data_IF_984328504472
#
_entry.id   IF_984328504472
#
_cell.length_a   1.000
_cell.length_b   1.000
_cell.length_c   1.000
_cell.angle_alpha   90.00
_cell.angle_beta   90.00
_cell.angle_gamma   90.00
#
_symmetry.space_group_name_H-M   'P 1'
#
loop_
_entity.id
_entity.type
_entity.pdbx_description
1 polymer ?
#
# COMPACT_ATOMS: atom_id res chain seq x y z
N UNK A 1 -13.02 22.66 4.18
CA UNK A 1 -12.44 21.72 4.88
C UNK A 1 -13.14 21.65 5.96
N UNK A 2 -14.02 21.14 6.72
CA UNK A 2 -14.97 21.25 7.92
C UNK A 2 -13.84 20.37 9.22
N UNK A 3 -13.57 21.50 10.58
CA UNK A 3 -12.70 20.99 11.45
C UNK A 3 -13.64 20.62 12.48
N UNK A 4 -15.30 20.37 12.16
CA UNK A 4 -15.84 20.33 13.18
C UNK A 4 -15.66 18.88 14.17
N UNK A 5 -15.29 19.13 15.26
CA UNK A 5 -15.64 17.34 16.07
C UNK A 5 -16.54 16.59 15.96
N UNK A 6 -16.57 15.48 15.43
CA UNK A 6 -17.32 14.36 15.25
C UNK A 6 -17.14 13.50 16.53
N UNK A 7 -18.58 13.51 17.62
CA UNK A 7 -19.08 12.86 18.47
C UNK A 7 -19.38 11.72 18.28
N UNK A 8 -18.76 10.39 18.91
CA UNK A 8 -18.91 9.42 18.36
C UNK A 8 -20.56 8.76 18.91
N UNK A 9 -21.63 8.33 18.34
CA UNK A 9 -22.54 7.81 18.69
C UNK A 9 -22.15 6.47 20.09
N UNK A 10 -22.90 6.14 21.10
CA UNK A 10 -22.69 5.29 21.61
C UNK A 10 -22.15 3.98 21.77
N UNK A 11 -22.75 3.63 20.22
CA UNK A 11 -22.14 2.01 19.85
C UNK A 11 -21.00 2.36 19.25
N UNK A 12 -21.03 3.42 19.07
CA UNK A 12 -19.61 3.90 17.94
C UNK A 12 -18.17 3.34 18.74
N UNK A 13 -18.72 4.46 19.86
CA UNK A 13 -17.96 4.25 21.20
C UNK A 13 -17.08 3.73 21.69
N UNK A 14 -18.68 2.33 21.70
CA UNK A 14 -18.58 0.77 22.38
C UNK A 14 -17.20 0.18 21.25
N UNK A 15 -17.86 0.26 19.84
CA UNK A 15 -16.91 -0.57 18.55
C UNK A 15 -15.39 -0.07 18.57
N UNK A 16 -15.16 1.42 19.13
CA UNK A 16 -13.71 2.02 19.23
C UNK A 16 -13.31 1.19 20.46
N UNK A 17 -13.76 0.95 21.65
CA UNK A 17 -13.09 0.39 22.55
C UNK A 17 -12.44 -1.13 22.47
N UNK A 18 -13.83 -2.44 21.63
CA UNK A 18 -13.30 -3.16 21.31
C UNK A 18 -12.65 -3.77 20.25
N UNK A 19 -12.34 -2.56 19.45
CA UNK A 19 -11.66 -2.39 18.50
C UNK A 19 -10.04 -2.21 18.86
N UNK A 20 -9.72 -1.46 19.86
CA UNK A 20 -8.42 -1.20 20.39
C UNK A 20 -8.26 -2.50 21.09
N UNK A 21 -8.91 -2.79 21.77
CA UNK A 21 -9.03 -4.00 22.90
C UNK A 21 -8.66 -5.00 22.01
N UNK A 22 -9.08 -5.44 21.29
CA UNK A 22 -8.66 -6.86 20.08
C UNK A 22 -6.89 -6.24 19.37
N UNK A 23 -7.45 -4.82 18.99
CA UNK A 23 -5.74 -5.06 18.29
C UNK A 23 -4.85 -5.28 19.67
N UNK A 24 -4.55 -4.14 21.03
CA UNK A 24 -3.49 -4.30 21.68
C UNK A 24 -3.52 -6.21 22.12
N UNK A 25 -4.33 -6.64 22.21
CA UNK A 25 -4.17 -8.44 22.62
C UNK A 25 -3.24 -9.35 21.26
N UNK A 26 -3.49 -8.39 20.26
CA UNK A 26 -2.78 -9.40 18.95
C UNK A 26 -1.63 -8.98 18.93
N UNK A 27 -1.64 -7.20 18.59
CA UNK A 27 -0.36 -6.77 17.96
C UNK A 27 0.45 -5.91 19.41
N UNK A 28 1.36 -7.52 19.51
CA UNK A 28 2.23 -7.37 20.28
C UNK A 28 3.57 -7.37 20.46
N UNK A 29 3.99 -6.72 21.33
CA UNK A 29 5.83 -5.90 20.91
C UNK A 29 6.47 -7.30 20.17
N UNK A 30 6.28 -8.38 20.24
CA UNK A 30 6.52 -9.50 19.77
C UNK A 30 6.77 -9.46 17.89
N UNK A 31 5.59 -9.36 17.78
CA UNK A 31 4.65 -9.19 16.74
C UNK A 31 5.70 -8.20 15.95
N UNK A 32 5.42 -6.63 16.27
CA UNK A 32 5.98 -5.56 16.17
C UNK A 32 7.56 -5.84 15.96
N UNK A 33 8.20 -6.45 16.95
CA UNK A 33 9.48 -6.72 16.47
C UNK A 33 10.29 -7.65 15.61
N UNK A 34 9.02 -8.48 15.09
CA UNK A 34 9.35 -9.74 14.42
C UNK A 34 8.79 -8.82 12.61
N UNK A 35 8.21 -8.00 12.33
CA UNK A 35 7.68 -7.55 11.24
C UNK A 35 9.35 -6.91 11.18
N UNK A 36 9.62 -5.73 11.81
CA UNK A 36 10.74 -4.80 11.88
C UNK A 36 11.85 -5.77 11.34
N UNK A 37 12.43 -6.66 11.81
CA UNK A 37 12.72 -7.43 11.53
C UNK A 37 13.10 -8.21 9.52
N UNK A 38 11.90 -8.57 9.64
CA UNK A 38 11.65 -9.16 8.45
C UNK A 38 11.09 -8.20 7.23
N UNK A 39 10.65 -7.48 7.43
CA UNK A 39 10.15 -6.46 6.65
C UNK A 39 8.91 -6.95 5.63
N UNK A 40 7.67 -7.43 6.11
CA UNK A 40 6.98 -8.34 5.86
C UNK A 40 5.78 -7.09 5.43
N UNK A 41 5.62 -6.63 6.29
CA UNK A 41 4.18 -5.70 6.66
C UNK A 41 3.37 -6.60 6.94
N UNK A 42 3.78 -7.59 7.36
CA UNK A 42 2.36 -8.81 7.31
C UNK A 42 2.69 -9.72 8.30
N UNK A 43 1.84 -10.42 9.15
CA UNK A 43 1.83 -11.06 10.21
C UNK A 43 0.40 -12.50 10.17
N UNK A 44 1.27 -13.45 10.24
CA UNK A 44 -0.01 -14.66 9.72
C UNK A 44 -1.09 -14.57 11.11
N UNK A 45 -0.47 -14.15 12.25
CA UNK A 45 -1.36 -14.58 13.31
C UNK A 45 -2.52 -13.36 13.45
N UNK A 46 -2.32 -12.40 13.34
CA UNK A 46 -2.63 -11.01 13.28
C UNK A 46 -4.12 -10.96 12.37
N UNK A 47 -3.22 -11.42 10.82
CA UNK A 47 -3.97 -11.35 9.58
C UNK A 47 -5.49 -12.45 9.90
N UNK A 48 -5.30 -13.68 10.68
CA UNK A 48 -5.96 -14.87 10.59
C UNK A 48 -7.09 -14.51 11.96
N UNK A 49 -6.83 -13.68 13.24
CA UNK A 49 -7.40 -12.91 14.02
C UNK A 49 -8.44 -12.41 13.46
N UNK A 50 -7.78 -11.20 12.58
CA UNK A 50 -8.78 -10.23 12.09
C UNK A 50 -9.77 -10.76 10.94
N UNK A 51 -9.52 -11.90 10.72
CA UNK A 51 -10.21 -12.74 9.73
C UNK A 51 -11.23 -13.69 10.27
N UNK A 52 -11.22 -13.73 11.76
CA UNK A 52 -11.91 -15.07 12.05
C UNK A 52 -12.79 -13.91 13.32
N UNK A 53 -12.94 -12.74 13.83
CA UNK A 53 -12.90 -12.10 14.28
C UNK A 53 -14.16 -11.03 13.32
N UNK A 54 -14.16 -11.36 12.53
CA UNK A 54 -15.22 -10.71 10.71
C UNK A 54 -14.60 -9.46 10.37
N UNK A 55 -13.49 -8.82 10.87
CA UNK A 55 -13.13 -7.24 10.49
C UNK A 55 -12.41 -7.40 8.77
N UNK A 56 -11.94 -8.43 8.78
CA UNK A 56 -11.27 -8.39 7.19
C UNK A 56 -12.89 -8.26 6.52
N UNK A 57 -13.75 -8.72 6.84
CA UNK A 57 -15.46 -8.78 5.50
C UNK A 57 -15.88 -8.04 5.83
N UNK A 58 -15.81 -7.54 7.41
CA UNK A 58 -16.49 -6.17 7.68
C UNK A 58 -15.86 -4.50 6.99
N UNK A 59 -14.86 -4.96 6.80
CA UNK A 59 -13.89 -4.07 5.65
C UNK A 59 -14.11 -3.87 4.29
N UNK A 60 -14.72 -5.66 3.74
CA UNK A 60 -14.47 -5.69 2.49
C UNK A 60 -15.58 -5.41 1.81
N UNK A 61 -16.89 -6.06 2.07
CA UNK A 61 -18.53 -5.78 2.43
C UNK A 61 -18.56 -4.33 2.41
N UNK A 62 -19.91 -3.98 1.50
CA UNK A 62 -20.61 -2.59 1.50
C UNK A 62 -21.44 -3.10 3.06
N UNK A 63 -21.63 -1.71 3.48
CA UNK A 63 -22.77 -1.45 5.01
C UNK A 63 -23.90 -2.09 4.75
N UNK A 64 -24.89 -1.75 3.26
CA UNK A 64 -26.09 -2.46 2.66
C UNK A 64 -25.64 -4.09 3.14
N UNK A 65 -24.44 -4.63 2.96
CA UNK A 65 -24.15 -6.13 3.06
C UNK A 65 -23.91 -6.38 4.36
N UNK A 66 -23.97 -5.71 5.38
CA UNK A 66 -23.00 -5.84 7.06
C UNK A 66 -21.82 -5.63 6.75
N UNK A 67 -20.91 -4.74 6.13
CA UNK A 67 -19.91 -4.19 6.29
C UNK A 67 -19.72 -2.99 7.14
N UNK A 68 -18.96 -2.24 7.43
CA UNK A 68 -18.51 -1.21 8.62
C UNK A 68 -19.17 -0.20 7.69
N UNK A 69 -20.12 0.65 8.73
CA UNK A 69 -20.17 2.23 8.27
C UNK A 69 -19.06 2.86 8.24
N UNK A 70 -19.23 4.02 7.54
CA UNK A 70 -17.49 5.34 7.38
C UNK A 70 -16.88 5.27 8.50
N UNK A 71 -17.88 5.52 9.55
CA UNK A 71 -17.17 6.01 10.62
C UNK A 71 -16.63 4.72 11.42
N UNK A 72 -17.21 3.52 11.47
CA UNK A 72 -16.74 2.43 11.90
C UNK A 72 -15.23 1.81 11.64
N UNK A 73 -15.26 2.41 10.10
CA UNK A 73 -14.34 1.62 8.97
C UNK A 73 -13.26 2.44 9.33
N UNK A 74 -13.34 3.65 9.58
CA UNK A 74 -12.47 5.07 9.64
C UNK A 74 -11.85 5.17 11.44
N UNK A 75 -12.75 4.31 12.43
CA UNK A 75 -12.32 3.95 13.72
C UNK A 75 -11.38 3.05 13.57
N UNK A 76 -11.36 1.92 13.28
CA UNK A 76 -10.93 0.07 12.33
C UNK A 76 -9.44 0.83 12.12
N UNK A 77 -9.45 1.63 10.92
CA UNK A 77 -8.45 2.21 10.05
C UNK A 77 -7.40 3.12 10.76
N UNK A 78 -8.01 3.56 11.92
CA UNK A 78 -7.31 4.81 12.97
C UNK A 78 -6.67 3.41 14.13
N UNK A 79 -7.07 2.85 14.50
CA UNK A 79 -6.37 1.94 15.46
C UNK A 79 -5.80 0.83 14.88
N UNK A 80 -6.06 0.44 13.70
CA UNK A 80 -4.49 -0.78 12.99
C UNK A 80 -3.50 0.36 12.82
N UNK A 81 -3.56 1.48 12.30
CA UNK A 81 -3.05 2.44 12.06
C UNK A 81 -2.07 3.14 13.56
N UNK A 82 -2.81 3.36 14.69
CA UNK A 82 -1.64 3.74 15.45
C UNK A 82 -0.92 2.48 16.48
N UNK A 83 -1.31 1.21 16.05
CA UNK A 83 -0.83 -0.22 16.90
C UNK A 83 0.59 -0.31 15.63
N UNK A 84 0.89 0.08 14.54
CA UNK A 84 1.51 -0.07 13.29
C UNK A 84 1.26 -1.34 13.08
N UNK A 85 0.02 -2.15 12.98
CA UNK A 85 -0.53 -3.48 12.96
C UNK A 85 0.60 -4.12 11.49
N UNK A 86 0.73 -5.05 11.14
CA UNK A 86 1.44 -5.77 9.68
C UNK A 86 0.39 -6.01 9.24
N UNK A 87 -0.57 -5.55 8.38
CA UNK A 87 -1.56 -5.51 7.84
C UNK A 87 -1.59 -4.90 6.49
N UNK A 88 -0.42 -4.26 5.51
CA UNK A 88 -0.45 -3.19 4.66
C UNK A 88 -0.87 -4.09 3.55
N UNK A 89 -0.55 -5.68 3.26
CA UNK A 89 -1.25 -5.84 2.11
C UNK A 89 -2.91 -6.61 2.42
N UNK A 90 -3.08 -6.65 3.41
CA UNK A 90 -4.89 -6.71 3.13
C UNK A 90 -5.39 -5.45 2.00
N UNK A 91 -5.13 -4.29 1.59
CA UNK A 91 -5.29 -3.33 0.73
C UNK A 91 -4.94 -4.12 -0.88
N UNK A 92 -4.31 -4.89 -1.25
CA UNK A 92 -3.79 -5.71 -2.37
C UNK A 92 -4.62 -6.48 -2.34
N UNK A 93 -4.97 -7.38 -1.36
CA UNK A 93 -5.95 -8.49 -1.12
C UNK A 93 -7.31 -8.03 -1.42
N UNK A 94 -7.72 -7.13 -0.55
CA UNK A 94 -9.52 -6.51 -1.10
C UNK A 94 -9.34 -6.36 -2.65
N UNK A 95 -8.27 -5.16 -3.14
CA UNK A 95 -8.90 -4.58 -4.44
C UNK A 95 -8.90 -6.27 -5.40
N UNK A 96 -7.86 -6.77 -5.53
CA UNK A 96 -8.08 -8.22 -6.32
C UNK A 96 -9.39 -9.40 -5.82
N UNK A 97 -9.54 -9.02 -4.90
CA UNK A 97 -10.98 -10.27 -4.74
C UNK A 97 -12.24 -9.52 -5.15
N UNK A 98 -12.09 -7.61 -5.10
CA UNK A 98 -13.19 -7.18 -6.10
C UNK A 98 -13.22 -7.19 -7.26
N UNK A 99 -11.92 -7.05 -8.19
CA UNK A 99 -11.35 -7.90 -9.27
C UNK A 99 -12.03 -8.82 -9.82
N UNK A 100 -11.86 -10.16 -9.18
CA UNK A 100 -11.58 -11.61 -9.06
C UNK A 100 -13.30 -11.54 -9.60
N UNK A 101 -14.39 -11.16 -8.26
CA UNK A 101 -15.58 -11.08 -8.46
C UNK A 101 -16.41 -10.27 -9.35
N UNK A 102 -15.74 -9.42 -10.04
CA UNK A 102 -16.53 -8.70 -11.20
C UNK A 102 -16.11 -9.13 -12.54
N UNK A 103 -14.84 -9.47 -12.65
CA UNK A 103 -14.46 -10.15 -13.54
C UNK A 103 -14.17 -11.96 -14.34
N UNK A 104 -13.98 -12.41 -12.67
CA UNK A 104 -13.59 -13.82 -12.74
C UNK A 104 -15.13 -15.09 -13.05
N UNK A 105 -14.99 -16.14 -12.76
CA UNK A 105 -15.75 -17.02 -13.12
C UNK A 105 -16.49 -17.15 -11.88
N UNK A 106 -17.57 -17.50 -11.65
CA UNK A 106 -18.47 -17.18 -10.03
C UNK A 106 -17.95 -18.68 -9.63
N UNK A 107 -17.44 -19.69 -10.49
CA UNK A 107 -16.63 -20.79 -9.62
C UNK A 107 -15.55 -20.98 -8.88
N UNK A 108 -14.53 -19.93 -9.62
CA UNK A 108 -13.06 -19.29 -9.28
C UNK A 108 -13.46 -18.37 -7.75
N UNK A 109 -14.69 -16.97 -8.07
CA UNK A 109 -14.87 -16.74 -6.56
C UNK A 109 -15.29 -17.12 -5.71
N UNK A 110 -16.45 -18.16 -5.82
CA UNK A 110 -16.74 -19.22 -4.85
C UNK A 110 -15.89 -19.82 -4.19
N UNK A 111 -15.03 -20.47 -4.51
CA UNK A 111 -13.91 -21.19 -4.23
C UNK A 111 -12.96 -20.19 -3.55
N UNK A 112 -12.36 -19.18 -4.11
CA UNK A 112 -11.61 -18.20 -3.29
C UNK A 112 -11.95 -17.20 -1.79
N UNK A 113 -12.93 -16.18 -2.30
CA UNK A 113 -13.44 -15.52 -1.54
C UNK A 113 -13.85 -15.86 0.04
N UNK A 114 -14.64 -17.15 0.40
CA UNK A 114 -14.60 -17.18 1.75
C UNK A 114 -13.41 -17.38 2.61
N UNK A 115 -11.88 -18.13 1.91
CA UNK A 115 -10.83 -18.08 2.80
C UNK A 115 -9.97 -16.78 2.52
N UNK A 116 -10.55 -15.22 1.41
CA UNK A 116 -10.04 -14.00 1.70
C UNK A 116 -10.84 -13.62 2.77
N UNK A 117 -11.97 -13.70 3.07
CA UNK A 117 -12.53 -13.25 4.07
C UNK A 117 -12.37 -13.73 5.86
N UNK A 118 -11.84 -14.71 5.04
CA UNK A 118 -11.46 -15.48 6.75
C UNK A 118 -9.89 -14.99 6.84
N UNK A 119 -8.89 -14.70 6.52
CA UNK A 119 -7.78 -14.34 6.23
C UNK A 119 -6.52 -15.69 6.23
N UNK A 120 -7.44 -16.73 5.96
CA UNK A 120 -6.74 -17.50 5.25
C UNK A 120 -6.01 -17.60 3.90
N UNK A 121 -6.38 -17.19 3.07
CA UNK A 121 -6.32 -16.60 1.30
C UNK A 121 -5.53 -15.05 1.71
N UNK A 122 -4.58 -15.24 1.06
CA UNK A 122 -4.20 -13.87 0.58
C UNK A 122 -3.77 -13.76 -0.84
N UNK A 123 -3.55 -12.80 -1.27
CA UNK A 123 -3.61 -12.33 -2.82
C UNK A 123 -2.43 -11.49 -3.26
N UNK A 124 -1.92 -11.23 -4.04
CA UNK A 124 -0.52 -10.33 -4.58
C UNK A 124 -0.82 -9.86 -5.75
N UNK A 125 -0.24 -9.60 -6.07
CA UNK A 125 -0.06 -8.35 -7.30
C UNK A 125 1.34 -9.10 -8.31
N UNK A 126 1.23 -9.21 -9.92
CA UNK A 126 2.22 -9.21 -10.33
C UNK A 126 1.99 -8.82 -12.08
N UNK A 127 2.55 -7.47 -11.50
CA UNK A 127 2.82 -6.41 -13.11
C UNK A 127 3.81 -5.81 -13.59
N UNK A 128 4.72 -5.53 -12.15
CA UNK A 128 5.83 -4.69 -12.96
C UNK A 128 6.83 -6.11 -13.47
N UNK A 129 7.84 -5.79 -14.26
CA UNK A 129 8.87 -6.51 -15.17
C UNK A 129 9.93 -5.45 -14.50
N UNK A 130 11.27 -5.99 -14.81
CA UNK A 130 12.35 -6.04 -14.58
C UNK A 130 12.79 -4.85 -16.11
N UNK A 131 11.51 -4.73 -16.92
CA UNK A 131 12.33 -3.64 -17.66
C UNK A 131 11.14 -2.71 -17.96
N UNK A 132 10.14 -2.91 -17.02
CA UNK A 132 9.02 -1.84 -16.86
C UNK A 132 7.97 -1.90 -15.90
N UNK A 133 8.29 -0.22 -15.16
CA UNK A 133 7.03 -0.26 -14.29
C UNK A 133 5.89 0.64 -14.46
N UNK A 134 6.47 1.73 -14.69
CA UNK A 134 5.38 2.75 -14.95
C UNK A 134 4.59 2.68 -16.37
N UNK A 135 4.85 1.80 -17.52
CA UNK A 135 4.15 1.34 -18.53
C UNK A 135 4.12 -0.24 -18.46
N UNK A 136 3.14 -0.72 -17.55
CA UNK A 136 2.99 -2.45 -17.71
C UNK A 136 2.44 -2.72 -18.72
N UNK A 137 1.81 -1.74 -19.99
CA UNK A 137 1.13 -2.30 -20.92
C UNK A 137 2.64 -2.98 -21.65
N UNK A 138 3.72 -2.99 -21.27
CA UNK A 138 5.10 -3.57 -22.18
C UNK A 138 5.01 -4.78 -22.06
N UNK A 139 4.43 -5.53 -21.04
CA UNK A 139 4.35 -7.01 -20.47
C UNK A 139 4.67 -7.70 -21.34
N UNK A 140 5.95 -9.01 -20.98
CA UNK A 140 6.68 -9.63 -21.57
C UNK A 140 6.15 -11.18 -21.23
N UNK A 141 6.11 -10.91 -19.77
CA UNK A 141 5.69 -11.95 -19.33
C UNK A 141 4.40 -13.23 -20.41
N UNK A 142 4.77 -14.05 -20.94
CA UNK A 142 3.99 -14.59 -22.47
C UNK A 142 2.75 -15.94 -21.13
N UNK A 143 1.45 -15.98 -22.24
CA UNK A 143 0.68 -16.79 -21.57
C UNK A 143 -0.01 -17.62 -22.82
N UNK A 144 0.43 -18.57 -23.49
CA UNK A 144 0.15 -19.52 -24.51
C UNK A 144 -0.67 -20.68 -24.08
N UNK A 145 -1.72 -20.69 -25.20
CA UNK A 145 -3.09 -21.35 -24.89
C UNK A 145 -2.55 -22.73 -25.54
N UNK A 146 -2.78 -23.82 -24.30
CA UNK A 146 -2.83 -25.34 -24.55
C UNK A 146 -3.90 -26.15 -24.30
N UNK A 147 -4.89 -26.18 -25.30
CA UNK A 147 -6.39 -26.95 -24.79
C UNK A 147 -7.13 -25.96 -24.11
N UNK A 148 -7.49 -26.02 -22.70
CA UNK A 148 -8.27 -25.67 -21.78
C UNK A 148 -7.34 -24.73 -20.89
N UNK A 149 -5.86 -25.29 -20.64
CA UNK A 149 -4.80 -24.68 -19.74
C UNK A 149 -4.17 -23.46 -20.83
N UNK A 150 -3.36 -22.90 -19.77
CA UNK A 150 -2.39 -22.16 -20.09
C UNK A 150 -1.14 -21.97 -19.67
N UNK A 151 0.04 -22.02 -20.66
CA UNK A 151 1.53 -22.09 -20.09
C UNK A 151 2.38 -21.28 -20.08
N UNK A 152 3.12 -20.56 -18.90
CA UNK A 152 2.98 -19.12 -18.44
C UNK A 152 4.76 -19.34 -18.24
N UNK A 153 5.71 -18.29 -19.10
CA UNK A 153 6.92 -18.05 -19.11
C UNK A 153 7.05 -16.46 -19.08
N UNK A 154 8.13 -15.99 -17.92
CA UNK A 154 8.21 -14.66 -17.74
C UNK A 154 8.63 -15.05 -16.48
N UNK A 155 8.88 -13.29 -15.96
CA UNK A 155 9.13 -12.25 -14.29
C UNK A 155 8.75 -11.56 -14.40
N UNK A 156 7.83 -11.31 -13.03
CA UNK A 156 7.68 -10.41 -12.31
C UNK A 156 8.60 -9.52 -11.02
N UNK A 157 8.43 -8.41 -11.06
CA UNK A 157 9.40 -7.69 -9.45
C UNK A 157 8.48 -6.61 -9.03
N UNK A 158 8.91 -6.96 -7.62
CA UNK A 158 8.61 -6.15 -7.04
C UNK A 158 6.83 -6.76 -6.45
N UNK A 159 6.89 -7.71 -6.62
CA UNK A 159 5.96 -9.11 -5.94
C UNK A 159 5.69 -8.93 -4.79
N UNK A 160 4.96 -7.93 -4.29
CA UNK A 160 4.80 -7.77 -2.85
C UNK A 160 4.29 -8.71 -2.02
N UNK A 161 4.54 -9.51 -1.08
CA UNK A 161 3.92 -10.37 -0.18
C UNK A 161 3.55 -11.65 -1.12
N UNK A 162 4.37 -12.00 -1.89
CA UNK A 162 4.20 -13.70 -2.94
C UNK A 162 4.66 -14.73 -2.11
N UNK A 163 5.33 -14.54 -1.26
CA UNK A 163 6.08 -15.72 -0.21
C UNK A 163 4.60 -15.77 0.93
N UNK A 164 3.61 -14.96 1.12
CA UNK A 164 2.74 -15.14 1.79
C UNK A 164 1.55 -15.57 1.42
N UNK A 165 1.23 -15.37 0.14
CA UNK A 165 0.47 -15.70 -0.40
C UNK A 165 -0.10 -16.62 -1.36
N UNK A 166 -1.57 -16.54 -1.61
CA UNK A 166 -2.01 -18.22 -2.33
C UNK A 166 -1.90 -17.98 -3.91
N UNK A 167 -2.11 -16.85 -4.03
CA UNK A 167 -2.53 -16.34 -5.49
C UNK A 167 -1.57 -15.29 -5.79
N UNK A 168 -1.10 -15.01 -7.13
CA UNK A 168 -0.93 -13.86 -7.52
C UNK A 168 -1.74 -13.21 -9.09
N UNK A 169 -1.65 -12.21 -9.16
CA UNK A 169 -2.98 -11.71 -9.67
C UNK A 169 -2.21 -11.08 -10.66
N UNK A 170 -1.85 -11.82 -12.07
CA UNK A 170 -0.87 -11.55 -12.62
C UNK A 170 -1.13 -11.42 -14.07
N UNK A 171 -0.31 -9.95 -14.49
CA UNK A 171 -0.48 -9.57 -15.92
C UNK A 171 0.44 -10.48 -16.89
N UNK A 172 -0.64 -11.07 -18.09
CA UNK A 172 0.71 -11.38 -19.16
C UNK A 172 0.20 -10.84 -20.39
N UNK A 173 1.28 -11.10 -20.92
CA UNK A 173 0.48 -11.10 -22.64
C UNK A 173 0.43 -12.33 -23.38
N UNK A 174 -0.89 -12.17 -24.38
CA UNK A 174 -1.12 -13.55 -25.05
C UNK A 174 -1.04 -13.12 -26.29
N UNK A 175 -0.65 -12.34 -26.99
CA UNK A 175 -0.56 -12.08 -28.30
C UNK A 175 0.61 -10.43 -28.63
N UNK A 176 1.28 -11.15 -28.40
CA UNK A 176 2.76 -10.63 -28.58
C UNK A 176 3.03 -9.37 -29.92
N UNK A 177 2.55 -9.99 -31.14
CA UNK A 177 2.26 -8.74 -32.15
C UNK A 177 0.58 -7.82 -32.10
N UNK A 178 -0.11 -8.42 -31.33
CA UNK A 178 -1.33 -7.65 -31.25
C UNK A 178 -1.20 -5.80 -30.88
N UNK A 179 -2.22 -5.30 -31.10
CA UNK A 179 -1.68 -3.87 -30.32
C UNK A 179 -1.33 -3.49 -28.98
N UNK A 180 -0.71 -2.80 -28.71
CA UNK A 180 -0.68 -2.85 -27.26
C UNK A 180 -1.72 -2.08 -26.38
N UNK A 181 -2.56 -2.19 -25.03
CA UNK A 181 -3.40 -2.63 -24.67
C UNK A 181 -4.46 -4.07 -24.70
N UNK A 182 -4.27 -4.04 -26.01
CA UNK A 182 -5.24 -5.04 -27.08
C UNK A 182 -4.75 -6.58 -27.11
N UNK A 183 -3.37 -7.04 -26.07
CA UNK A 183 -2.71 -7.76 -26.15
C UNK A 183 -2.76 -8.63 -24.64
N UNK A 184 -3.51 -8.56 -23.90
CA UNK A 184 -2.59 -8.70 -22.67
C UNK A 184 -4.05 -9.41 -21.63
N UNK A 185 -3.65 -10.40 -20.74
CA UNK A 185 -4.90 -11.35 -20.28
C UNK A 185 -4.35 -11.24 -18.65
N UNK A 186 -5.38 -11.21 -17.84
CA UNK A 186 -5.27 -11.17 -16.75
C UNK A 186 -5.10 -12.71 -15.75
N UNK A 187 -5.12 -13.03 -15.29
CA UNK A 187 -4.69 -14.63 -14.34
C UNK A 187 -4.53 -14.74 -12.89
N UNK A 188 -5.20 -15.12 -12.23
CA UNK A 188 -5.41 -15.26 -10.78
C UNK A 188 -4.11 -16.85 -10.76
N UNK A 189 -3.29 -16.55 -10.67
CA UNK A 189 -2.31 -18.18 -10.63
C UNK A 189 -1.88 -18.16 -9.36
N UNK A 190 -2.20 -19.90 -8.97
CA UNK A 190 -1.74 -20.32 -7.48
C UNK A 190 -0.02 -20.62 -7.53
N UNK A 191 0.09 -19.76 -6.20
CA UNK A 191 1.85 -19.72 -5.84
C UNK A 191 2.83 -20.81 -5.83
N UNK A 192 1.09 -21.91 -5.69
CA UNK A 192 2.19 -23.29 -5.59
C UNK A 192 2.22 -24.10 -6.62
N UNK A 193 1.97 -23.52 -7.71
CA UNK A 193 2.18 -24.49 -9.51
C UNK A 193 3.63 -24.93 -9.57
N UNK A 194 3.62 -26.02 -9.96
CA UNK A 194 5.20 -26.23 -10.58
C UNK A 194 5.81 -25.44 -11.27
N UNK A 195 6.90 -24.79 -11.22
CA UNK A 195 7.42 -23.94 -12.29
C UNK A 195 7.28 -22.28 -11.31
N UNK A 196 7.42 -22.18 -10.49
CA UNK A 196 6.97 -20.58 -9.86
C UNK A 196 8.33 -21.05 -8.79
N UNK A 197 9.30 -19.83 -9.50
CA UNK A 197 10.07 -19.88 -7.84
C UNK A 197 9.48 -17.94 -7.37
N UNK A 198 9.98 -17.97 -5.96
CA UNK A 198 9.97 -16.66 -5.54
C UNK A 198 10.98 -16.52 -5.04
N UNK A 199 11.91 -15.21 -5.11
CA UNK A 199 13.46 -14.95 -4.60
C UNK A 199 13.02 -13.62 -3.70
N UNK A 200 13.56 -13.39 -2.62
CA UNK A 200 13.41 -11.92 -1.69
C UNK A 200 14.14 -11.14 -2.03
N UNK A 201 14.00 -9.50 -2.00
CA UNK A 201 14.50 -9.06 -2.36
C UNK A 201 14.20 -8.03 -0.97
N UNK A 202 15.06 -6.86 -0.24
CA UNK A 202 15.22 -6.24 0.66
C UNK A 202 15.27 -4.73 -0.64
N UNK A 203 14.26 -3.86 0.22
CA UNK A 203 14.30 -2.19 0.03
C UNK A 203 14.72 -1.12 0.89
N UNK A 204 15.47 -0.43 0.68
CA UNK A 204 16.48 0.23 0.73
C UNK A 204 15.31 0.75 2.68
N UNK A 205 14.29 1.13 2.72
CA UNK A 205 13.41 1.09 3.96
C UNK A 205 13.61 -0.16 4.48
N UNK A 206 14.15 -1.07 4.56
CA UNK A 206 13.78 -3.16 4.88
C UNK A 206 12.60 -3.32 4.76
N UNK A 207 11.79 -3.20 4.12
CA UNK A 207 10.91 -3.90 3.41
C UNK A 207 11.18 -5.05 3.05
N UNK A 208 10.29 -5.87 2.67
CA UNK A 208 10.48 -7.10 1.79
C UNK A 208 9.61 -7.10 0.36
N UNK A 209 10.39 -7.37 -0.92
CA UNK A 209 9.01 -7.80 -1.82
C UNK A 209 10.09 -8.40 -2.63
N UNK A 210 9.31 -9.33 -3.89
CA UNK A 210 10.06 -10.59 -4.39
C UNK A 210 10.36 -10.22 -5.95
N UNK A 211 11.03 -11.20 -6.19
CA UNK A 211 11.28 -11.37 -7.75
C UNK A 211 10.26 -12.44 -7.94
N UNK A 212 9.50 -12.93 -9.14
CA UNK A 212 8.92 -14.32 -9.29
C UNK A 212 8.72 -14.83 -10.62
N UNK A 213 9.43 -15.90 -10.97
CA UNK A 213 10.25 -16.21 -12.08
C UNK A 213 8.78 -17.57 -12.95
N UNK A 214 8.21 -17.48 -13.74
CA UNK A 214 7.54 -18.27 -14.46
C UNK A 214 8.39 -19.37 -15.44
N UNK A 215 8.66 -20.59 -15.22
CA UNK A 215 8.91 -21.50 -16.31
C UNK A 215 7.80 -22.53 -16.51
N UNK A 216 7.14 -22.71 -17.79
CA UNK A 216 6.32 -23.65 -17.78
C UNK A 216 5.01 -23.97 -17.15
N UNK A 217 4.83 -22.55 -16.59
CA UNK A 217 3.48 -22.60 -15.49
C UNK A 217 2.54 -23.09 -16.14
N UNK A 218 1.53 -24.25 -15.78
CA UNK A 218 0.48 -24.40 -16.06
C UNK A 218 -0.95 -24.05 -15.74
N UNK A 219 -1.47 -23.24 -16.18
CA UNK A 219 -3.04 -22.57 -15.25
C UNK A 219 -4.07 -23.02 -15.71
N UNK A 220 -5.23 -23.67 -15.64
CA UNK A 220 -6.54 -24.17 -16.21
C UNK A 220 -7.15 -22.83 -16.82
N UNK A 221 -8.28 -22.85 -17.26
CA UNK A 221 -8.74 -21.38 -17.90
C UNK A 221 -9.81 -21.02 -16.97
N UNK A 222 -10.04 -21.55 -16.07
CA UNK A 222 -11.07 -21.32 -14.55
C UNK A 222 -9.93 -20.13 -14.06
N UNK A 223 -8.94 -19.86 -14.21
CA UNK A 223 -8.26 -19.18 -13.16
C UNK A 223 -7.79 -17.69 -14.28
N UNK A 224 -8.80 -17.22 -15.71
CA UNK A 224 -8.45 -16.44 -16.29
C UNK A 224 -9.62 -15.31 -15.54
N UNK A 225 -8.65 -14.09 -16.13
CA UNK A 225 -9.53 -12.90 -14.98
C UNK A 225 -10.06 -12.02 -15.87
N UNK A 226 -11.36 -12.34 -16.42
CA UNK A 226 -12.06 -11.21 -17.84
C UNK A 226 -11.69 -11.86 -19.40
N UNK A 227 -11.70 -10.91 -20.53
CA UNK A 227 -11.66 -11.95 -21.50
C UNK A 227 -10.42 -12.14 -21.79
N UNK A 228 -9.86 -12.61 -22.66
CA UNK A 228 -8.44 -12.65 -23.73
C UNK A 228 -8.28 -11.98 -24.10
N UNK A 229 -6.98 -11.54 -24.15
CA UNK A 229 -6.78 -10.15 -24.47
C UNK A 229 -7.52 -8.92 -24.07
N UNK A 230 -8.42 -9.08 -23.36
CA UNK A 230 -9.21 -7.79 -21.99
C UNK A 230 -8.27 -7.20 -21.01
N UNK A 231 -6.85 -7.77 -20.67
CA UNK A 231 -6.72 -7.37 -19.20
C UNK A 231 -6.60 -6.05 -19.19
N UNK A 232 -5.80 -5.92 -19.91
CA UNK A 232 -5.93 -4.01 -19.95
C UNK A 232 -7.31 -3.57 -19.26
N UNK A 233 -8.89 -3.95 -19.48
CA UNK A 233 -9.78 -3.29 -19.00
C UNK A 233 -10.36 -3.77 -17.40
N UNK A 234 -9.49 -4.92 -17.05
CA UNK A 234 -9.44 -5.52 -15.80
C UNK A 234 -8.31 -4.53 -14.90
N UNK A 235 -7.09 -4.47 -15.90
CA UNK A 235 -6.29 -3.49 -15.11
C UNK A 235 -6.63 -2.60 -14.74
N UNK A 236 -7.08 -1.67 -15.76
CA UNK A 236 -7.92 -0.37 -15.51
C UNK A 236 -8.56 0.02 -14.48
N UNK A 237 -9.49 -1.19 -13.86
CA UNK A 237 -9.68 -0.74 -12.69
C UNK A 237 -9.53 -0.60 -12.09
N UNK A 238 -8.77 -2.11 -11.64
CA UNK A 238 -7.49 -1.99 -10.33
C UNK A 238 -6.92 -0.69 -10.54
N UNK A 239 -6.52 0.07 -11.26
CA UNK A 239 -5.89 1.11 -10.90
C UNK A 239 -6.53 2.44 -10.62
N UNK A 240 -7.99 2.39 -11.08
CA UNK A 240 -8.73 3.29 -10.95
C UNK A 240 -9.43 3.56 -9.45
N UNK A 241 -9.73 1.91 -8.75
CA UNK A 241 -9.75 1.74 -7.57
C UNK A 241 -8.22 2.20 -6.38
N UNK A 242 -7.11 2.12 -6.64
CA UNK A 242 -5.97 2.00 -6.14
C UNK A 242 -5.58 3.55 -6.28
N UNK A 243 -5.87 4.14 -7.54
CA UNK A 243 -5.32 5.76 -7.46
C UNK A 243 -6.54 6.67 -6.58
N UNK A 244 -7.92 5.87 -6.10
CA UNK A 244 -8.88 6.82 -5.08
C UNK A 244 -9.56 7.79 -6.94
N UNK A 245 -9.56 7.21 -7.77
CA UNK A 245 -10.62 7.52 -8.81
C UNK A 245 -11.50 7.60 -8.41
N UNK A 246 -12.62 7.73 -7.52
CA UNK A 246 -13.79 7.36 -6.86
C UNK A 246 -14.68 8.70 -7.84
N UNK A 247 -15.95 7.66 -7.64
CA UNK A 247 -16.94 8.64 -7.89
C UNK A 247 -17.36 10.07 -7.22
N UNK A 248 -17.50 11.27 -8.21
CA UNK A 248 -17.55 12.16 -7.22
C UNK A 248 -18.87 12.48 -6.32
N UNK A 249 -19.57 11.35 -5.96
CA UNK A 249 -20.72 11.04 -5.17
C UNK A 249 -20.45 10.56 -4.14
N UNK A 250 -18.94 10.26 -4.43
CA UNK A 250 -18.46 9.16 -2.92
C UNK A 250 -18.67 10.19 -1.69
N UNK A 251 -19.32 10.85 -0.99
CA UNK A 251 -18.36 12.04 0.25
C UNK A 251 -17.47 11.41 0.69
N UNK A 252 -16.03 11.50 0.67
CA UNK A 252 -15.16 12.01 1.26
C UNK A 252 -14.58 11.33 2.15
N UNK A 253 -15.03 9.70 2.72
CA UNK A 253 -14.70 9.51 3.54
C UNK A 253 -13.57 8.41 3.35
N UNK A 254 -13.81 7.59 2.26
CA UNK A 254 -12.92 6.85 1.43
C UNK A 254 -12.00 7.43 0.18
N UNK A 255 -11.30 8.81 0.97
CA UNK A 255 -10.30 9.60 0.28
C UNK A 255 -9.07 9.83 0.79
N UNK A 256 -9.43 9.74 2.05
CA UNK A 256 -8.39 9.33 2.87
C UNK A 256 -7.06 8.11 1.78
N UNK A 257 -6.30 8.63 0.85
CA UNK A 257 -5.63 7.98 0.35
C UNK A 257 -4.56 6.29 1.05
N UNK A 258 -4.77 5.53 -0.34
CA UNK A 258 -3.53 4.55 0.29
C UNK A 258 -2.40 4.83 0.92
N UNK A 259 -2.29 6.22 1.02
CA UNK A 259 -1.10 7.42 1.83
C UNK A 259 -1.09 7.95 3.19
N UNK A 260 -2.52 7.16 3.54
CA UNK A 260 -2.50 7.66 5.29
C UNK A 260 -1.84 7.33 5.76
N UNK A 261 -1.21 5.97 5.45
CA UNK A 261 -0.24 4.82 6.46
C UNK A 261 1.18 5.46 6.57
N UNK A 262 1.46 6.47 5.70
CA UNK A 262 3.04 6.94 4.99
C UNK A 262 2.62 8.31 5.67
N UNK A 263 1.30 8.90 5.82
CA UNK A 263 1.14 10.21 6.68
C UNK A 263 1.14 10.47 7.90
N UNK A 264 1.05 9.16 8.38
CA UNK A 264 0.97 8.56 9.92
C UNK A 264 3.00 8.62 9.88
N UNK A 265 3.51 7.66 9.63
CA UNK A 265 4.89 7.37 9.52
C UNK A 265 5.52 8.70 9.65
N UNK A 266 5.29 10.03 8.57
CA UNK A 266 5.93 11.06 8.89
C UNK A 266 5.16 11.93 10.03
N UNK A 267 4.16 11.83 10.27
CA UNK A 267 3.86 12.83 11.89
C UNK A 267 4.63 12.33 13.23
N UNK A 268 4.61 10.76 12.97
CA UNK A 268 5.31 10.00 14.25
C UNK A 268 6.73 10.31 14.33
N UNK A 269 7.22 10.84 13.32
CA UNK A 269 8.77 11.31 12.99
C UNK A 269 8.75 12.79 13.09
N UNK A 270 8.12 13.59 12.70
CA UNK A 270 8.14 15.06 13.24
C UNK A 270 7.38 15.04 14.94
N UNK A 271 6.68 14.29 15.42
CA UNK A 271 6.38 14.69 16.79
C UNK A 271 7.47 14.00 17.76
N UNK A 272 8.03 12.87 17.54
CA UNK A 272 9.65 12.72 17.93
C UNK A 272 11.07 13.81 18.15
N UNK A 273 10.64 14.23 16.40
CA UNK A 273 11.78 15.35 16.50
C UNK A 273 11.33 16.59 17.34
N UNK A 274 10.17 17.31 17.28
CA UNK A 274 9.56 17.60 18.70
C UNK A 274 9.30 17.94 19.61
N UNK A 275 9.58 16.58 19.87
CA UNK A 275 9.96 15.96 21.24
C UNK A 275 11.63 16.02 21.85
N UNK A 276 12.20 15.57 20.96
CA UNK A 276 13.77 15.75 21.11
C UNK A 276 14.66 16.74 21.15
N UNK A 277 13.94 17.69 20.32
CA UNK A 277 14.68 19.00 20.19
C UNK A 277 14.65 19.96 21.69
N UNK A 278 13.25 19.76 22.60
CA UNK A 278 13.49 19.89 24.01
C UNK A 278 14.09 19.80 25.02
N UNK A 279 14.83 18.63 24.44
CA UNK A 279 15.85 17.88 25.88
C UNK A 279 17.05 19.00 25.91
N UNK A 280 17.56 19.23 26.77
CA UNK A 280 18.90 19.85 27.65
C UNK A 280 19.96 19.21 27.50
N UNK A 281 20.77 19.32 26.96
CA UNK A 281 22.20 19.04 26.69
C UNK A 281 23.00 19.09 28.11
N UNK A 282 23.72 18.44 28.77
CA UNK A 282 24.71 19.08 29.87
C UNK A 282 24.97 20.23 30.65
N UNK A 283 25.21 21.05 29.37
CA UNK A 283 25.42 22.58 29.36
C UNK A 283 23.97 23.44 29.74
N UNK A 284 22.67 22.84 29.64
CA UNK A 284 21.73 23.25 29.88
C UNK A 284 20.89 23.70 28.58
N UNK A 285 21.81 23.81 27.27
CA UNK A 285 20.87 24.40 26.06
C UNK A 285 20.30 23.17 25.29
N UNK A 286 19.16 23.84 24.63
CA UNK A 286 18.52 22.72 23.72
C UNK A 286 18.39 23.31 21.98
N UNK A 287 18.61 22.18 21.39
CA UNK A 287 18.42 22.44 19.80
C UNK A 287 17.49 23.25 19.88
N UNK A 288 15.98 23.54 20.14
CA UNK A 288 14.69 23.77 20.17
C UNK A 288 15.44 25.84 20.20
N UNK A 289 16.52 26.08 21.15
CA UNK A 289 17.07 27.16 21.33
C UNK A 289 17.51 28.04 19.87
N UNK A 290 17.91 27.80 18.71
CA UNK A 290 18.79 27.78 17.71
C UNK A 290 16.93 28.45 16.54
N UNK A 291 17.38 29.48 16.14
CA UNK A 291 16.01 30.12 15.28
C UNK A 291 16.28 29.33 14.06
N UNK A 292 17.06 28.97 13.42
CA UNK A 292 17.04 27.90 12.19
C UNK A 292 16.14 26.24 12.64
N UNK A 293 16.35 26.31 13.97
CA UNK A 293 15.60 24.75 14.03
C UNK A 293 14.69 25.22 14.70
N UNK A 294 13.72 25.99 15.06
CA UNK A 294 12.75 26.66 15.24
C UNK A 294 11.85 26.61 13.89
N UNK A 295 12.30 27.22 13.23
CA UNK A 295 11.50 27.69 11.82
C UNK A 295 11.30 26.67 10.77
N UNK A 296 12.60 25.44 10.72
CA UNK A 296 12.66 24.25 9.71
C UNK A 296 11.71 23.22 10.57
N UNK A 297 11.61 22.88 11.96
CA UNK A 297 10.88 22.45 12.19
C UNK A 297 9.16 23.12 12.12
N UNK A 298 8.98 24.13 12.37
CA UNK A 298 7.70 24.83 12.06
C UNK A 298 7.36 24.68 10.78
N UNK A 299 8.37 24.71 9.94
CA UNK A 299 7.94 24.32 8.29
C UNK A 299 8.02 23.26 8.06
N UNK A 300 8.16 22.14 8.72
CA UNK A 300 8.07 20.50 8.38
C UNK A 300 6.44 20.55 9.14
N UNK A 301 6.17 20.98 9.76
CA UNK A 301 4.47 20.78 10.86
C UNK A 301 3.31 21.34 9.25
N UNK A 302 4.34 22.53 9.79
CA UNK A 302 3.53 23.23 8.71
C UNK A 302 2.75 22.38 7.26
N UNK A 303 4.17 22.01 6.60
CA UNK A 303 4.01 21.23 5.07
C UNK A 303 3.34 19.86 5.49
N UNK A 304 3.70 19.13 6.73
CA UNK A 304 3.35 17.83 6.67
C UNK A 304 1.53 17.83 7.00
N UNK A 305 1.26 18.96 8.06
CA UNK A 305 -0.18 19.27 7.83
C UNK A 305 -1.03 19.49 6.66
N UNK A 306 -0.45 20.28 5.99
CA UNK A 306 -1.06 20.26 4.69
C UNK A 306 -1.01 19.10 3.51
N UNK A 307 0.08 18.59 3.48
CA UNK A 307 0.37 16.98 2.72
C UNK A 307 -1.14 16.28 3.14
N UNK A 308 -1.41 15.67 4.28
CA UNK A 308 -1.78 14.57 4.87
C UNK A 308 -3.38 15.59 4.79
N UNK A 309 -3.57 16.68 4.47
CA UNK A 309 -4.94 16.98 4.16
C UNK A 309 -5.48 17.09 3.02
N UNK A 310 -4.24 16.57 2.05
CA UNK A 310 -4.28 17.22 0.63
C UNK A 310 -5.08 15.85 -0.18
N UNK A 311 -6.24 15.78 -0.16
CA UNK A 311 -7.02 14.63 -0.71
C UNK A 311 -6.48 14.00 -2.62
N UNK A 312 -6.84 12.17 -2.48
CA UNK A 312 -6.92 12.01 -4.02
C UNK A 312 -5.14 12.12 -4.34
N UNK A 313 -4.96 12.01 -5.69
CA UNK A 313 -4.12 11.93 -6.73
C UNK A 313 -3.21 13.57 -5.99
N UNK A 314 -3.63 14.42 -5.78
CA UNK A 314 -3.17 15.70 -5.27
C UNK A 314 -2.18 15.18 -3.53
N UNK A 315 -3.07 14.58 -3.37
CA UNK A 315 -2.62 14.01 -2.01
C UNK A 315 -1.51 13.07 -1.94
N UNK A 316 -1.45 12.13 -2.79
CA UNK A 316 -0.22 11.39 -3.35
C UNK A 316 1.28 11.62 -3.92
N UNK A 317 0.84 12.80 -4.80
CA UNK A 317 2.23 13.74 -4.92
C UNK A 317 2.53 14.86 -3.66
N UNK A 318 1.54 15.42 -3.44
CA UNK A 318 1.83 16.10 -2.07
C UNK A 318 2.86 15.64 -0.95
N UNK A 319 2.19 14.81 -0.77
CA UNK A 319 2.31 13.38 0.66
C UNK A 319 4.23 12.74 0.30
N UNK A 320 4.05 12.23 -0.95
CA UNK A 320 5.43 11.77 -1.63
C UNK A 320 6.51 12.83 -1.26
N UNK A 321 6.35 13.85 -2.01
CA UNK A 321 7.54 15.22 -1.57
C UNK A 321 7.67 16.03 -0.54
N UNK A 322 6.95 15.79 0.17
CA UNK A 322 6.30 16.42 1.92
C UNK A 322 7.53 15.37 2.45
N UNK A 323 7.01 13.82 2.19
CA UNK A 323 8.26 13.29 2.64
C UNK A 323 9.35 13.08 2.54
N UNK A 324 9.74 13.54 1.90
CA UNK A 324 11.69 13.63 1.15
C UNK A 324 11.48 14.77 1.63
N UNK A 325 11.19 16.19 1.35
CA UNK A 325 11.78 17.10 2.61
C UNK A 325 11.84 16.96 3.75
N UNK A 326 10.68 16.92 4.17
CA UNK A 326 10.40 17.17 6.08
C UNK A 326 11.69 16.28 6.70
N UNK A 327 11.74 14.60 5.72
CA UNK A 327 12.89 13.47 6.15
C UNK A 327 14.19 14.60 6.50
N UNK A 328 14.52 14.67 5.06
CA UNK A 328 16.29 15.52 5.37
C UNK A 328 15.95 16.54 6.08
N UNK A 329 15.00 17.66 6.31
CA UNK A 329 14.97 18.66 7.46
C UNK A 329 15.34 18.32 8.93
N UNK A 330 14.25 17.10 8.73
CA UNK A 330 14.45 16.47 10.43
C UNK A 330 16.10 15.94 10.46
N UNK A 331 16.38 15.07 9.42
CA UNK A 331 18.03 14.36 9.66
C UNK A 331 18.76 15.66 10.31
N UNK A 332 18.72 16.88 9.27
CA UNK A 332 19.86 17.58 9.74
C UNK A 332 19.73 18.55 11.35
N UNK A 333 18.34 18.35 11.42
CA UNK A 333 17.73 19.22 12.83
C UNK A 333 18.17 18.30 14.49
N UNK A 334 18.18 16.84 13.89
CA UNK A 334 18.56 16.13 14.79
C UNK A 334 20.19 15.63 15.24
N UNK A 335 21.01 15.82 13.65
CA UNK A 335 22.26 15.74 13.72
C UNK A 335 22.71 14.45 13.51
N UNK A 336 23.75 14.35 14.18
CA UNK A 336 24.93 13.23 13.96
C UNK A 336 24.02 12.04 14.94
N UNK A 337 23.01 12.40 15.72
CA UNK A 337 22.78 11.19 16.11
C UNK A 337 21.06 10.59 15.32
N UNK A 338 20.75 11.38 14.22
CA UNK A 338 19.72 10.97 13.56
C UNK A 338 20.21 10.02 12.50
N UNK A 339 21.03 9.39 12.39
CA UNK A 339 21.33 8.41 11.23
C UNK A 339 21.43 7.00 12.21
N UNK A 340 21.21 6.44 13.66
CA UNK A 340 20.94 5.78 14.41
C UNK A 340 19.81 5.51 14.44
N UNK A 341 19.45 4.09 13.46
CA UNK A 341 18.18 3.57 13.25
C UNK A 341 17.12 3.29 14.91
N UNK A 342 15.94 3.03 14.85
CA UNK A 342 15.05 2.39 15.12
C UNK A 342 15.25 1.25 16.84
N UNK A 343 15.40 1.32 18.02
CA UNK A 343 15.92 0.59 18.58
C UNK A 343 17.77 0.42 19.12
N UNK A 344 17.93 1.55 18.35
CA UNK A 344 19.63 1.81 18.61
C UNK A 344 19.57 2.91 20.03
N UNK A 345 20.49 2.72 20.94
CA UNK A 345 20.03 3.15 22.07
C UNK A 345 21.12 4.38 21.66
N UNK A 346 20.97 5.99 22.15
CA UNK A 346 21.30 7.27 21.87
C UNK A 346 20.91 7.44 20.25
N UNK A 347 19.56 6.72 20.02
CA UNK A 347 19.30 7.11 18.42
C UNK A 347 18.70 8.31 18.83
N UNK A 348 18.52 9.53 17.77
CA UNK A 348 17.66 11.19 18.05
C UNK A 348 15.61 10.47 17.71
N UNK A 349 15.14 10.94 18.54
CA UNK A 349 13.84 10.52 18.58
C UNK A 349 13.22 9.33 18.03
N UNK A 350 14.49 8.13 18.43
CA UNK A 350 13.88 6.71 18.75
C UNK A 350 14.40 6.24 16.91
N UNK A 351 14.87 6.99 16.44
CA UNK A 351 15.48 6.58 14.88
C UNK A 351 14.15 7.01 13.93
N UNK A 352 12.96 7.41 14.26
CA UNK A 352 11.96 7.79 13.22
C UNK A 352 12.27 9.00 12.43
N UNK A 353 12.54 10.16 12.28
CA UNK A 353 13.34 10.53 11.15
C UNK A 353 14.73 9.59 10.30
N UNK A 354 15.21 8.91 10.61
CA UNK A 354 16.05 7.89 10.07
C UNK A 354 15.30 6.66 9.29
N UNK A 355 14.59 6.44 10.11
CA UNK A 355 13.21 5.50 8.78
C UNK A 355 12.26 6.02 7.91
N UNK A 356 11.95 7.42 8.27
CA UNK A 356 11.31 8.22 7.35
C UNK A 356 12.27 8.48 6.09
N UNK A 357 13.25 8.97 6.48
CA UNK A 357 14.53 9.25 5.60
C UNK A 357 14.46 7.94 4.42
N UNK A 358 14.70 6.88 4.52
CA UNK A 358 15.13 5.54 3.92
C UNK A 358 13.49 5.36 3.10
N UNK A 359 12.25 5.21 4.23
CA UNK A 359 10.63 5.08 3.75
C UNK A 359 10.46 6.30 2.68
N UNK A 360 11.06 7.66 2.76
CA UNK A 360 10.16 8.59 1.76
C UNK A 360 10.65 8.03 0.63
N UNK A 361 11.93 7.77 0.04
CA UNK A 361 12.49 7.29 -1.60
C UNK A 361 11.57 6.32 -1.95
N UNK A 362 11.12 4.99 -1.84
CA UNK A 362 10.23 4.21 -2.40
C UNK A 362 8.85 4.90 -2.63
N UNK A 363 8.57 5.56 -1.41
CA UNK A 363 7.01 5.85 -1.53
C UNK A 363 7.09 6.95 -2.70
N UNK A 364 7.86 7.53 -3.57
CA UNK A 364 7.58 8.25 -4.60
C UNK A 364 7.29 7.21 -5.98
N UNK A 365 7.47 6.08 -5.72
CA UNK A 365 7.91 5.24 -6.64
C UNK A 365 6.49 4.41 -7.29
N UNK A 366 6.77 3.40 -6.13
CA UNK A 366 5.42 2.09 -6.01
C UNK A 366 4.10 2.84 -6.02
N UNK A 367 2.78 2.03 -6.72
CA UNK A 367 1.40 2.66 -6.37
C UNK A 367 1.74 4.32 -8.05
N UNK A 368 2.52 3.81 -8.77
CA UNK A 368 2.52 4.86 -9.91
C UNK A 368 3.35 6.07 -8.77
N UNK A 369 4.26 5.98 -10.28
CA UNK A 369 5.60 7.17 -9.52
C UNK A 369 4.37 8.91 -9.58
N UNK A 370 5.47 9.54 -9.06
CA UNK A 370 5.14 10.51 -8.47
C UNK A 370 4.76 11.54 -10.32
N UNK A 371 5.83 10.95 -11.14
CA UNK A 371 5.69 11.69 -12.74
C UNK A 371 4.21 11.39 -13.07
N UNK A 372 3.74 10.04 -13.24
CA UNK A 372 2.70 9.36 -13.70
C UNK A 372 1.39 10.25 -12.93
N UNK A 373 1.00 10.19 -11.41
CA UNK A 373 0.48 10.93 -11.00
C UNK A 373 0.12 12.75 -11.27
N UNK A 374 1.48 13.27 -11.93
CA UNK A 374 1.75 14.62 -12.06
C UNK A 374 0.89 14.61 -13.37
N UNK A 375 1.48 13.99 -14.48
CA UNK A 375 0.72 13.44 -15.71
C UNK A 375 -0.76 13.44 -15.77
N UNK A 376 -1.08 12.59 -14.88
CA UNK A 376 -2.39 12.52 -14.40
C UNK A 376 -3.27 13.73 -14.17
N UNK A 377 -2.96 14.98 -13.30
CA UNK A 377 -3.33 15.52 -13.04
C UNK A 377 -3.46 16.76 -13.91
N UNK A 378 -2.10 16.75 -15.02
CA UNK A 378 -1.92 17.63 -15.98
C UNK A 378 -3.32 17.54 -16.96
N UNK A 379 -3.31 15.88 -17.45
CA UNK A 379 -4.11 16.05 -18.28
C UNK A 379 -5.65 15.94 -17.82
N UNK A 380 -6.00 14.88 -16.55
CA UNK A 380 -7.41 14.74 -16.35
C UNK A 380 -8.25 15.81 -15.58
N UNK A 381 -7.18 16.68 -14.55
CA UNK A 381 -7.38 17.37 -13.94
C UNK A 381 -7.86 18.58 -14.45
N UNK A 382 -6.45 18.95 -15.01
CA UNK A 382 -6.00 20.47 -15.30
C UNK A 382 -6.78 21.10 -16.70
N UNK A 383 -6.58 19.16 -17.41
CA UNK A 383 -6.96 19.32 -18.97
C UNK A 383 -6.15 19.94 -19.56
N UNK A 384 -4.63 19.85 -19.72
CA UNK A 384 -4.12 20.48 -20.53
C UNK A 384 -3.21 19.90 -21.89
N UNK A 385 -4.04 18.59 -21.63
CA UNK A 385 -3.82 17.63 -23.10
C UNK A 385 -2.79 17.14 -22.37
N UNK A 386 -2.60 16.06 -23.52
CA UNK A 386 -0.89 15.04 -23.81
C UNK A 386 -0.17 15.94 -24.48
N UNK A 387 0.75 15.64 -23.80
CA UNK A 387 2.24 16.24 -24.72
C UNK A 387 2.55 15.33 -25.90
N UNK A 388 2.74 15.70 -27.14
CA UNK A 388 3.36 14.85 -28.04
C UNK A 388 4.62 14.71 -27.76
N UNK A 389 4.71 13.25 -27.32
CA UNK A 389 6.48 12.84 -27.36
C UNK A 389 6.84 12.31 -28.50
N UNK A 390 8.21 12.35 -29.25
CA UNK A 390 8.27 11.84 -30.21
C UNK A 390 8.44 10.46 -29.83
N UNK A 391 8.04 9.38 -31.07
CA UNK A 391 8.09 8.47 -30.88
C UNK A 391 9.36 7.35 -31.51
#
# INVERSE_FOLDING_TARGET
MDFSRIDLSPEDQAFYQETRAFIAEHVTDDVLRRDREFGENFDEQVHLALGKAGYLASDWKLESEGGFSPVRRRIFQLEIGRAHTPWYHWGTTSVVARLMQQFGEPELTDAVLPGVLSGEIRLCLGYTEPEGGSDVATCKTRAVRDGDTWIINGSKMFTSNAQNAKYVFLLTNTEPQGPKHKNLTMFLVPLDSPGIEIQGIRTLDGDRTNIVYYSDVRVDDLYRIGDVNGGWTVMRSALDSEHGIVDPDDHGLQNISAMSEHGRVMAEAVDKAAAWVTLQDPDGRRPLDDDSVKYRLGRSIARMEAAVSTPGMYGRVALAQTMRDVSSDLMDILGAASVLPTDTKDSAGDGAAEYLFRHALPTGIYGGTMEVFRNMIAEHALKLGRPDYPG
#
